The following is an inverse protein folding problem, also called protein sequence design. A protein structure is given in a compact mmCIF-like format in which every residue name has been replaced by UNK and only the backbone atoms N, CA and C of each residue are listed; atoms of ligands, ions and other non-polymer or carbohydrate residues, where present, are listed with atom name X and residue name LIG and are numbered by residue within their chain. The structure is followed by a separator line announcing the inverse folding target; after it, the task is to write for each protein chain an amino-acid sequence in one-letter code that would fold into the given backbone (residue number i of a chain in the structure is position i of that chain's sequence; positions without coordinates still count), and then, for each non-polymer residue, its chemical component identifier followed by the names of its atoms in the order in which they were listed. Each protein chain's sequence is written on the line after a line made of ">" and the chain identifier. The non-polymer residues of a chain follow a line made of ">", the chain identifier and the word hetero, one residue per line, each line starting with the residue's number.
data_IF_194893921770
#
_entry.id   IF_194893921770
#
_cell.length_a   1.000
_cell.length_b   1.000
_cell.length_c   1.000
_cell.angle_alpha   90.00
_cell.angle_beta   90.00
_cell.angle_gamma   90.00
#
_symmetry.space_group_name_H-M   'P 1'
#
loop_
_entity.id
_entity.type
_entity.pdbx_description
1 polymer ?
#
# COMPACT_ATOMS: atom_id res chain seq x y z
N UNK A 1 20.02 -4.50 1.52
CA UNK A 1 20.39 -5.81 2.06
C UNK A 1 19.32 -6.17 3.38
N UNK A 2 18.99 -7.53 3.75
CA UNK A 2 18.02 -7.67 4.74
C UNK A 2 18.27 -6.82 5.85
N UNK A 3 16.85 -6.47 6.69
CA UNK A 3 16.96 -5.98 7.70
C UNK A 3 16.85 -7.11 9.21
N UNK A 4 17.32 -6.24 10.29
CA UNK A 4 17.57 -6.94 11.22
C UNK A 4 15.53 -7.05 11.60
N UNK A 5 14.70 -8.37 11.69
CA UNK A 5 13.96 -8.67 12.06
C UNK A 5 13.52 -8.75 13.46
N UNK A 6 12.55 -8.48 14.15
CA UNK A 6 11.95 -8.63 15.62
C UNK A 6 12.51 -9.80 15.90
N UNK A 7 12.29 -11.09 14.89
CA UNK A 7 12.83 -12.30 15.47
C UNK A 7 14.36 -12.69 15.64
N UNK A 8 14.95 -11.84 15.46
CA UNK A 8 16.56 -11.91 15.65
C UNK A 8 17.05 -10.80 17.42
N UNK A 9 15.56 -10.25 17.71
CA UNK A 9 16.20 -9.82 19.09
C UNK A 9 15.78 -10.73 20.19
N UNK A 10 16.12 -10.12 21.49
CA UNK A 10 15.78 -10.77 22.72
C UNK A 10 14.76 -9.75 23.21
N UNK A 11 13.89 -10.22 23.33
CA UNK A 11 12.33 -9.05 24.01
C UNK A 11 12.19 -9.25 25.53
N UNK A 12 12.44 -10.34 25.81
CA UNK A 12 12.01 -10.84 27.46
C UNK A 12 12.34 -9.94 28.31
N UNK A 13 11.43 -9.50 29.03
CA UNK A 13 11.42 -8.44 30.33
C UNK A 13 11.88 -6.83 29.45
N UNK A 14 11.81 -6.73 28.28
CA UNK A 14 12.28 -5.46 27.78
C UNK A 14 10.77 -4.53 27.56
N UNK A 15 10.79 -3.47 27.58
CA UNK A 15 9.90 -2.55 26.89
C UNK A 15 9.77 -2.61 25.35
N UNK A 16 9.36 -2.96 24.59
CA UNK A 16 9.54 -2.60 23.18
C UNK A 16 8.10 -1.90 22.48
N UNK A 17 8.78 -0.49 22.02
CA UNK A 17 8.01 0.16 21.07
C UNK A 17 7.89 -0.35 19.34
N UNK A 18 6.67 -0.40 19.38
CA UNK A 18 6.24 -1.21 18.02
C UNK A 18 5.55 -0.02 17.44
N UNK A 19 5.68 0.44 16.14
CA UNK A 19 4.98 1.65 15.28
C UNK A 19 4.37 1.01 14.25
N UNK A 20 2.99 1.28 14.70
CA UNK A 20 2.18 0.05 13.87
C UNK A 20 1.09 1.10 12.91
N UNK A 21 0.53 0.70 11.66
CA UNK A 21 -0.15 1.72 11.03
C UNK A 21 -1.66 0.87 11.24
N UNK A 22 -2.70 2.11 12.17
CA UNK A 22 -3.39 1.59 12.98
C UNK A 22 -4.38 3.08 12.22
N UNK A 23 -3.86 3.94 10.90
CA UNK A 23 -4.92 4.65 10.72
C UNK A 23 -6.00 3.91 9.13
N UNK A 24 -6.90 3.69 10.26
CA UNK A 24 -7.86 2.85 9.77
C UNK A 24 -8.94 3.85 9.33
N UNK A 25 -10.14 3.18 8.24
CA UNK A 25 -11.47 4.16 8.10
C UNK A 25 -12.03 4.25 9.41
N UNK A 26 -13.07 5.55 9.98
CA UNK A 26 -13.76 5.35 10.67
C UNK A 26 -15.46 6.33 10.36
N UNK A 27 -16.08 5.62 10.78
CA UNK A 27 -17.66 6.05 10.88
C UNK A 27 -17.52 7.72 11.06
N UNK A 28 -18.42 8.51 10.48
CA UNK A 28 -18.95 9.82 11.01
C UNK A 28 -18.71 10.25 12.25
N UNK A 29 -18.52 10.86 13.07
CA UNK A 29 -18.15 10.98 14.59
C UNK A 29 -16.77 10.54 15.32
N UNK A 30 -16.25 9.80 14.43
CA UNK A 30 -15.27 8.63 14.89
C UNK A 30 -15.18 7.97 15.80
N UNK A 31 -16.06 7.45 16.22
CA UNK A 31 -16.65 6.47 17.25
C UNK A 31 -16.43 4.69 16.69
N UNK A 32 -16.91 4.99 15.88
CA UNK A 32 -16.47 3.23 15.13
C UNK A 32 -15.68 3.50 13.86
N UNK A 33 -15.26 1.85 13.99
CA UNK A 33 -14.19 1.60 13.10
C UNK A 33 -14.86 0.99 11.80
N UNK A 34 -14.75 1.05 10.57
CA UNK A 34 -15.64 0.76 9.62
C UNK A 34 -14.99 -0.61 9.16
N UNK A 35 -13.46 -0.24 9.28
CA UNK A 35 -12.59 -1.79 8.51
C UNK A 35 -11.84 -1.68 9.59
N UNK A 36 -11.50 -2.99 10.03
CA UNK A 36 -10.02 -3.43 11.10
C UNK A 36 -8.82 -3.54 10.60
N UNK A 37 -8.96 -4.10 9.09
CA UNK A 37 -7.75 -4.79 7.93
C UNK A 37 -6.57 -4.69 8.90
N UNK A 38 -6.61 -2.99 9.21
CA UNK A 38 -4.75 -2.81 9.42
C UNK A 38 -4.76 -2.79 10.81
N UNK A 39 -5.56 -3.31 11.91
CA UNK A 39 -5.51 -3.57 13.25
C UNK A 39 -4.70 -4.66 12.93
N UNK A 40 -5.70 -5.84 12.66
CA UNK A 40 -5.78 -6.93 12.08
C UNK A 40 -4.19 -7.33 11.63
N UNK A 41 -3.53 -6.96 10.76
CA UNK A 41 -2.42 -6.96 10.45
C UNK A 41 -1.13 -7.44 10.91
N UNK A 42 -1.22 -6.08 12.39
CA UNK A 42 -0.62 -5.86 13.01
C UNK A 42 -0.35 -7.27 14.08
N UNK A 43 -1.23 -7.80 14.56
CA UNK A 43 -1.64 -8.61 15.56
C UNK A 43 -0.52 -10.03 15.71
N UNK A 44 0.14 -10.10 14.64
CA UNK A 44 0.92 -10.93 14.62
C UNK A 44 2.34 -10.34 14.86
N UNK A 45 2.85 -9.74 14.74
CA UNK A 45 3.76 -8.61 15.80
C UNK A 45 4.07 -8.07 17.02
N UNK A 46 2.73 -7.81 17.37
CA UNK A 46 2.52 -7.92 18.69
C UNK A 46 2.22 -8.88 19.43
N UNK A 47 1.30 -10.28 19.02
CA UNK A 47 1.39 -10.83 20.23
C UNK A 47 2.87 -11.87 19.76
N UNK A 48 3.62 -11.87 18.76
CA UNK A 48 5.18 -12.47 18.55
C UNK A 48 5.50 -11.71 19.81
N UNK A 49 5.67 -10.54 20.27
CA UNK A 49 6.41 -9.64 21.11
C UNK A 49 5.85 -9.82 22.64
N UNK A 50 4.62 -10.46 22.42
CA UNK A 50 4.11 -10.43 24.23
C UNK A 50 4.33 -12.00 24.37
N UNK A 51 4.60 -13.03 23.09
CA UNK A 51 5.08 -14.23 23.63
C UNK A 51 6.56 -14.48 23.86
N UNK A 52 6.83 -13.60 23.66
CA UNK A 52 8.52 -13.18 24.34
C UNK A 52 8.42 -12.51 25.43
N UNK A 53 7.60 -12.23 26.08
CA UNK A 53 7.71 -11.48 27.34
C UNK A 53 7.96 -10.15 27.24
N UNK A 54 7.81 -9.46 26.37
CA UNK A 54 7.65 -8.33 26.54
C UNK A 54 6.58 -6.89 26.84
N UNK A 55 6.89 -6.24 27.21
CA UNK A 55 5.69 -5.34 27.64
C UNK A 55 5.79 -4.28 26.36
N UNK A 56 4.88 -3.88 25.67
CA UNK A 56 4.61 -3.24 24.97
C UNK A 56 3.73 -1.94 24.85
N UNK A 57 4.83 -0.63 24.39
CA UNK A 57 4.28 0.46 23.56
C UNK A 57 3.69 0.40 22.33
N UNK A 58 2.78 0.48 21.76
CA UNK A 58 2.17 0.92 20.32
C UNK A 58 1.91 2.17 20.02
N UNK A 59 2.64 2.82 18.89
CA UNK A 59 1.97 4.50 18.45
C UNK A 59 1.81 3.89 16.82
N UNK A 60 0.97 4.83 16.94
CA UNK A 60 0.39 5.09 15.34
C UNK A 60 -0.13 6.25 15.40
N UNK A 61 -0.33 6.92 14.02
CA UNK A 61 -1.17 8.02 13.23
C UNK A 61 -2.70 7.67 13.12
N UNK A 62 -3.35 8.06 13.18
CA UNK A 62 -5.07 8.57 12.55
C UNK A 62 -5.20 10.06 11.95
N UNK A 63 -5.66 9.65 10.93
CA UNK A 63 -6.03 10.74 9.49
C UNK A 63 -5.31 12.18 9.60
N UNK A 64 -5.43 12.82 9.30
CA UNK A 64 -4.71 14.32 9.34
C UNK A 64 -5.33 15.19 10.58
N UNK A 65 -5.10 15.39 11.80
CA UNK A 65 -5.30 16.26 12.65
C UNK A 65 -4.79 17.99 12.42
N UNK A 66 -3.74 17.89 11.94
CA UNK A 66 -3.18 18.97 11.64
C UNK A 66 -2.29 19.96 12.66
N UNK A 67 -1.60 18.90 13.58
CA UNK A 67 -0.45 18.82 14.32
C UNK A 67 -1.72 19.20 15.60
N UNK A 68 -2.75 19.10 16.05
CA UNK A 68 -4.11 19.31 17.12
C UNK A 68 -4.55 18.41 17.65
N UNK A 69 -4.75 17.54 18.92
CA UNK A 69 -5.68 17.12 19.46
C UNK A 69 -7.05 17.11 18.53
N UNK A 70 -8.17 16.51 18.12
CA UNK A 70 -9.18 16.25 17.96
C UNK A 70 -9.59 14.56 18.02
N UNK A 71 -10.92 15.06 18.56
CA UNK A 71 -11.48 13.70 19.53
C UNK A 71 -12.04 12.80 18.52
N UNK A 72 -12.64 12.80 17.06
CA UNK A 72 -12.93 12.34 15.80
C UNK A 72 -11.92 11.39 15.55
N UNK A 73 -10.68 11.81 15.71
CA UNK A 73 -9.19 11.06 14.99
C UNK A 73 -8.10 10.61 16.41
N UNK A 74 -8.66 10.46 17.89
CA UNK A 74 -8.72 9.49 18.68
C UNK A 74 -8.38 8.35 18.20
N UNK A 75 -7.50 7.41 18.69
CA UNK A 75 -6.82 5.95 19.03
C UNK A 75 -7.88 4.89 20.05
N UNK A 76 -8.61 5.65 20.58
CA UNK A 76 -9.39 5.10 21.45
C UNK A 76 -10.37 4.16 20.58
N UNK A 77 -11.21 3.82 19.52
CA UNK A 77 -12.04 2.79 19.09
C UNK A 77 -10.92 1.75 19.09
N UNK A 78 -9.70 2.04 17.99
CA UNK A 78 -8.80 1.14 17.99
C UNK A 78 -8.36 0.47 18.98
N UNK A 79 -7.77 1.22 20.16
CA UNK A 79 -7.52 0.26 21.50
C UNK A 79 -8.72 -0.69 21.63
N UNK A 80 -9.80 -0.09 22.16
CA UNK A 80 -11.38 -1.02 22.47
C UNK A 80 -11.04 -2.81 21.31
N UNK A 81 -10.78 -2.07 20.02
CA UNK A 81 -11.15 -3.35 18.83
C UNK A 81 -9.64 -3.93 18.90
N UNK A 82 -8.55 -3.67 19.54
CA UNK A 82 -7.02 -4.24 19.38
C UNK A 82 -7.58 -5.34 20.54
N UNK A 83 -7.63 -4.99 21.91
CA UNK A 83 -8.39 -5.16 22.71
C UNK A 83 -8.88 -6.96 22.53
N UNK A 84 -10.09 -6.37 21.84
CA UNK A 84 -11.21 -7.89 21.43
C UNK A 84 -10.00 -8.85 20.84
N UNK A 85 -9.24 -8.08 20.02
CA UNK A 85 -8.63 -9.09 19.05
C UNK A 85 -7.57 -9.91 19.76
N UNK A 86 -6.75 -9.38 20.75
CA UNK A 86 -5.94 -9.74 21.38
C UNK A 86 -6.37 -10.34 22.49
N UNK A 87 -7.59 -10.73 22.98
CA UNK A 87 -8.15 -11.26 24.24
C UNK A 87 -7.72 -11.18 25.53
N UNK A 88 -6.80 -9.17 25.28
CA UNK A 88 -6.42 -9.31 26.27
C UNK A 88 -6.69 -7.53 26.49
N UNK A 89 -6.53 -7.02 27.86
CA UNK A 89 -6.45 -5.09 28.23
C UNK A 89 -5.58 -4.24 26.72
N UNK A 90 -6.05 -3.84 26.55
CA UNK A 90 -5.35 -2.46 25.78
C UNK A 90 -5.63 -1.14 26.65
N UNK A 91 -4.40 -0.76 27.75
CA UNK A 91 -4.34 0.49 28.23
C UNK A 91 -4.01 1.53 26.72
N UNK A 92 -4.91 3.25 26.66
CA UNK A 92 -4.62 4.07 26.23
C UNK A 92 -4.25 5.40 27.31
N UNK A 93 -2.98 5.45 26.43
CA UNK A 93 -2.20 6.55 26.78
C UNK A 93 -3.10 8.14 26.73
N UNK A 94 -3.33 8.98 27.65
CA UNK A 94 -3.81 10.49 27.16
C UNK A 94 -3.08 11.45 26.10
N UNK A 95 -1.64 10.67 25.84
CA UNK A 95 -0.95 11.54 25.22
C UNK A 95 0.33 10.71 24.42
N UNK A 96 1.44 11.06 23.50
CA UNK A 96 2.08 10.62 23.15
C UNK A 96 3.38 10.33 24.46
N UNK A 97 3.73 11.50 24.77
CA UNK A 97 5.01 12.13 25.64
C UNK A 97 4.60 12.31 27.03
N UNK A 98 5.60 12.70 27.57
CA UNK A 98 5.46 13.55 28.87
C UNK A 98 5.22 12.45 30.37
N UNK A 99 5.05 13.11 31.34
CA UNK A 99 5.21 12.65 32.49
C UNK A 99 4.06 11.78 32.71
N UNK A 100 3.55 11.61 32.48
CA UNK A 100 1.60 11.00 32.22
C UNK A 100 1.68 9.56 31.66
N UNK A 101 2.63 9.70 30.74
CA UNK A 101 3.19 8.29 29.80
C UNK A 101 3.98 7.84 30.38
N UNK A 102 5.11 8.47 31.18
CA UNK A 102 6.22 7.88 31.45
C UNK A 102 5.67 6.71 32.84
N UNK A 103 4.66 7.23 33.86
CA UNK A 103 4.24 6.15 34.59
C UNK A 103 3.29 5.24 34.19
N UNK A 104 3.01 5.53 33.29
CA UNK A 104 2.21 4.26 32.36
C UNK A 104 3.28 2.86 31.32
N UNK A 105 4.27 3.09 32.51
CA UNK A 105 5.16 1.99 31.34
C UNK A 105 4.26 0.44 31.19
N UNK A 106 4.62 -0.15 30.60
CA UNK A 106 3.92 -1.72 30.62
C UNK A 106 4.94 -2.46 31.25
N UNK A 107 4.00 -3.21 31.70
CA UNK A 107 5.19 -4.34 32.26
C UNK A 107 4.74 -5.41 31.22
N UNK A 108 5.26 -6.46 31.81
CA UNK A 108 5.55 -7.75 30.81
C UNK A 108 4.61 -8.32 30.31
N UNK A 109 4.05 -8.42 29.51
CA UNK A 109 2.61 -9.13 28.76
C UNK A 109 1.62 -7.93 28.55
N UNK A 110 1.79 -6.67 29.15
CA UNK A 110 0.82 -5.31 29.29
C UNK A 110 0.97 -4.34 27.34
N UNK A 111 -0.23 -4.21 27.59
CA UNK A 111 -0.24 -3.64 26.24
C UNK A 111 -0.57 -1.92 26.19
N UNK A 112 0.17 -1.01 26.13
CA UNK A 112 0.01 0.41 26.33
C UNK A 112 0.04 1.13 24.71
N UNK A 113 -1.13 1.81 24.56
CA UNK A 113 -1.38 2.38 22.80
C UNK A 113 -1.49 3.77 23.15
N UNK A 114 -0.09 4.51 22.73
CA UNK A 114 -0.04 5.80 22.88
C UNK A 114 -1.35 6.36 22.15
N UNK A 115 -1.83 8.12 22.56
CA UNK A 115 -2.56 8.70 21.39
C UNK A 115 -1.90 9.08 20.43
N UNK A 116 -2.89 9.28 19.42
CA UNK A 116 -2.45 9.69 18.08
C UNK A 116 -1.63 10.70 17.86
N UNK A 117 0.19 10.22 17.07
CA UNK A 117 1.23 11.02 17.17
C UNK A 117 0.95 12.14 16.56
N UNK A 118 -0.07 12.21 15.57
CA UNK A 118 -0.48 13.72 14.49
C UNK A 118 -0.95 14.47 15.60
N UNK A 119 -1.14 14.39 16.67
CA UNK A 119 -1.68 15.63 17.43
C UNK A 119 -0.70 16.41 17.81
N UNK A 120 0.74 15.98 17.66
CA UNK A 120 1.81 16.53 17.28
C UNK A 120 2.43 17.02 16.75
N UNK A 121 2.65 18.48 15.62
CA UNK A 121 3.20 18.84 15.17
C UNK A 121 4.35 18.56 14.89
N UNK A 122 5.44 17.89 15.43
CA UNK A 122 6.87 17.55 15.63
C UNK A 122 6.90 16.09 15.25
N UNK A 123 5.85 15.42 14.87
CA UNK A 123 5.35 14.17 14.28
C UNK A 123 5.90 14.17 13.11
N UNK A 124 4.96 14.79 12.26
CA UNK A 124 5.27 15.23 10.83
C UNK A 124 7.01 15.99 10.54
N UNK A 125 6.88 16.87 11.06
CA UNK A 125 8.51 17.61 11.09
C UNK A 125 9.47 16.66 11.28
N UNK A 126 9.70 15.39 11.69
CA UNK A 126 10.81 14.51 12.54
C UNK A 126 11.87 15.52 13.34
N UNK A 127 10.75 15.77 14.20
CA UNK A 127 11.32 17.01 15.09
C UNK A 127 12.29 15.68 16.06
N UNK A 128 14.01 16.08 16.18
CA UNK A 128 14.91 15.71 17.59
C UNK A 128 14.52 15.56 18.89
N UNK A 129 13.86 16.71 18.97
CA UNK A 129 13.28 16.83 20.94
C UNK A 129 12.12 15.74 20.66
N UNK A 130 11.66 15.28 19.84
CA UNK A 130 9.70 14.17 20.39
C UNK A 130 10.39 12.90 19.92
N UNK A 131 11.28 13.24 18.93
CA UNK A 131 11.92 11.44 18.69
C UNK A 131 12.93 11.21 19.87
N UNK A 132 13.87 12.37 20.20
CA UNK A 132 14.16 11.68 21.83
C UNK A 132 13.08 10.99 22.69
N UNK A 133 12.13 11.97 23.32
CA UNK A 133 11.14 12.13 24.12
C UNK A 133 10.19 10.34 23.66
N UNK A 134 10.08 10.21 22.37
CA UNK A 134 9.60 8.82 21.98
C UNK A 134 10.39 7.64 22.60
N UNK A 135 11.73 7.59 22.15
CA UNK A 135 12.72 6.83 22.26
C UNK A 135 13.44 6.34 23.93
N UNK A 136 12.69 7.63 24.69
CA UNK A 136 13.31 7.53 25.99
C UNK A 136 11.83 6.78 26.60
N UNK A 137 11.16 5.73 26.03
CA UNK A 137 10.38 5.44 26.39
C UNK A 137 10.50 3.63 26.30
N UNK A 138 11.39 3.54 25.69
CA UNK A 138 11.35 1.84 25.24
C UNK A 138 12.98 1.69 25.51
N UNK A 139 12.92 0.35 25.18
CA UNK A 139 14.44 -0.29 25.12
C UNK A 139 14.93 -0.88 23.59
N UNK A 140 14.02 -0.86 23.27
CA UNK A 140 13.70 -1.78 21.92
C UNK A 140 12.76 -1.33 20.60
N UNK A 141 13.16 -1.09 19.75
CA UNK A 141 12.22 0.13 18.63
C UNK A 141 11.64 -1.01 17.39
N UNK A 142 10.61 -1.60 17.05
CA UNK A 142 9.88 -2.18 16.20
C UNK A 142 9.08 -1.09 15.29
N UNK A 143 9.48 -0.80 13.94
CA UNK A 143 8.90 -0.53 13.03
C UNK A 143 7.83 -1.71 12.20
N UNK A 144 6.57 -1.70 12.36
CA UNK A 144 6.04 -2.54 11.57
C UNK A 144 4.94 -1.69 10.65
N UNK A 145 5.07 -0.35 10.35
CA UNK A 145 4.05 0.30 9.34
C UNK A 145 4.50 0.78 8.26
N UNK A 146 4.86 -0.46 7.57
CA UNK A 146 5.07 -0.56 6.05
C UNK A 146 4.05 1.11 5.47
N UNK A 147 3.44 1.23 5.48
CA UNK A 147 2.13 1.72 4.82
C UNK A 147 3.05 3.79 5.14
N UNK A 148 3.21 3.69 6.63
CA UNK A 148 4.00 4.91 6.76
C UNK A 148 5.60 4.80 6.63
N UNK A 149 6.10 3.89 5.57
CA UNK A 149 7.60 4.37 5.54
C UNK A 149 8.70 4.91 4.38
N UNK A 150 7.13 4.93 3.76
CA UNK A 150 7.93 6.37 2.63
C UNK A 150 7.84 7.86 3.48
N UNK A 151 7.61 8.45 4.50
CA UNK A 151 7.72 9.19 5.23
C UNK A 151 8.97 8.99 6.15
N UNK A 152 9.59 10.50 6.09
CA UNK A 152 10.58 10.83 7.31
C UNK A 152 9.72 11.03 8.53
N UNK A 153 9.04 10.38 9.57
CA UNK A 153 8.75 11.62 10.52
C UNK A 153 8.98 11.35 11.70
N UNK A 154 9.04 11.71 12.87
CA UNK A 154 10.00 11.43 14.33
C UNK A 154 9.77 9.84 14.52
N UNK A 155 8.55 8.99 14.40
CA UNK A 155 7.69 7.98 15.32
C UNK A 155 8.70 6.99 14.11
N UNK A 156 8.87 6.95 13.01
CA UNK A 156 9.37 6.12 11.76
C UNK A 156 11.17 6.22 11.49
N UNK A 157 11.33 7.35 11.16
CA UNK A 157 12.82 7.72 11.11
C UNK A 157 13.76 7.69 12.56
N UNK A 158 13.30 9.33 13.17
CA UNK A 158 14.02 10.13 14.06
C UNK A 158 14.27 9.26 14.89
N UNK A 159 13.08 8.72 15.62
CA UNK A 159 13.73 7.98 17.49
C UNK A 159 14.72 6.73 17.43
N UNK A 160 15.02 6.18 16.34
CA UNK A 160 15.90 5.29 15.64
C UNK A 160 17.69 5.46 15.86
N UNK A 161 17.56 7.01 15.99
CA UNK A 161 18.80 7.36 16.59
C UNK A 161 18.90 7.36 17.96
N UNK A 162 17.91 7.22 18.42
CA UNK A 162 18.15 7.38 20.18
C UNK A 162 17.69 6.06 20.81
N UNK A 163 17.62 5.33 20.23
CA UNK A 163 16.93 3.79 20.81
C UNK A 163 18.36 2.74 20.38
N UNK A 164 18.76 2.18 21.23
CA UNK A 164 19.79 0.94 21.50
C UNK A 164 19.63 -0.40 20.45
N UNK A 165 18.69 -0.34 20.45
CA UNK A 165 18.15 -1.93 19.36
C UNK A 165 16.58 -1.57 18.55
N UNK A 166 17.30 -1.68 17.32
CA UNK A 166 15.98 -1.54 16.51
C UNK A 166 15.76 -2.75 15.41
N UNK A 167 14.30 -2.98 15.01
CA UNK A 167 13.83 -3.63 14.30
C UNK A 167 12.96 -3.62 13.42
N UNK A 168 12.48 -4.06 12.14
CA UNK A 168 11.47 -4.84 11.57
C UNK A 168 10.25 -5.63 12.26
N UNK A 169 9.52 -5.39 12.10
CA UNK A 169 8.50 -6.23 12.41
C UNK A 169 7.52 -7.18 11.43
N UNK A 170 6.84 -8.25 11.75
CA UNK A 170 6.61 -9.19 10.51
C UNK A 170 6.28 -8.93 9.58
N UNK A 171 4.92 -8.05 9.74
CA UNK A 171 4.40 -7.26 8.52
C UNK A 171 5.50 -6.33 7.27
N UNK A 172 6.64 -5.80 8.29
CA UNK A 172 7.57 -5.16 7.58
C UNK A 172 7.98 -6.34 6.78
N UNK A 173 8.80 -6.94 7.85
CA UNK A 173 9.51 -8.41 6.68
C UNK A 173 8.53 -8.62 5.65
N UNK A 174 7.57 -9.35 5.45
CA UNK A 174 6.72 -9.54 4.58
C UNK A 174 6.71 -8.48 3.80
N UNK A 175 6.18 -7.64 3.92
CA UNK A 175 6.29 -6.64 3.22
C UNK A 175 7.27 -6.75 2.07
N UNK A 176 8.72 -6.46 2.62
CA UNK A 176 9.95 -6.00 1.77
C UNK A 176 10.25 -7.54 1.47
N UNK A 177 10.17 -8.61 2.00
CA UNK A 177 10.23 -9.93 1.24
C UNK A 177 9.96 -10.26 -0.35
N UNK A 178 8.40 -9.50 -0.18
CA UNK A 178 7.38 -10.03 -1.04
C UNK A 178 7.71 -8.89 -2.64
N UNK A 179 8.14 -7.24 -1.95
CA UNK A 179 7.93 -6.12 -2.79
C UNK A 179 9.67 -6.45 -3.44
N UNK A 180 10.30 -6.47 -2.33
CA UNK A 180 11.99 -7.14 -2.81
C UNK A 180 11.98 -8.22 -4.29
N UNK A 181 11.51 -9.47 -3.98
CA UNK A 181 11.55 -10.37 -4.13
C UNK A 181 10.92 -10.39 -6.02
N UNK A 182 9.56 -9.34 -6.21
CA UNK A 182 8.63 -9.06 -7.19
C UNK A 182 10.02 -8.09 -8.05
N UNK A 183 10.37 -7.17 -7.22
CA UNK A 183 11.19 -6.16 -8.16
C UNK A 183 12.77 -6.48 -8.36
N UNK A 184 13.53 -7.36 -7.17
CA UNK A 184 14.95 -7.44 -7.61
C UNK A 184 15.38 -8.30 -8.41
N UNK A 185 14.23 -9.53 -7.73
CA UNK A 185 14.79 -11.20 -7.83
C UNK A 185 13.91 -11.80 -8.45
N UNK A 186 12.93 -11.50 -9.43
CA UNK A 186 11.71 -12.51 -10.04
C UNK A 186 12.27 -13.40 -10.34
N UNK A 187 11.36 -14.15 -10.18
CA UNK A 187 11.26 -15.70 -11.07
C UNK A 187 10.53 -15.24 -13.08
N UNK A 188 10.78 -15.96 -13.77
CA UNK A 188 10.74 -15.14 -15.12
C UNK A 188 9.75 -16.30 -16.06
N UNK A 189 8.89 -15.60 -17.07
CA UNK A 189 8.29 -14.33 -17.06
C UNK A 189 7.84 -13.31 -15.71
N UNK A 190 8.45 -12.14 -15.95
CA UNK A 190 7.91 -11.41 -15.20
C UNK A 190 6.60 -10.51 -15.36
N UNK A 191 5.81 -10.12 -15.22
CA UNK A 191 4.66 -9.15 -16.14
C UNK A 191 3.94 -8.32 -14.92
N UNK A 192 4.09 -7.07 -15.25
CA UNK A 192 3.13 -6.07 -14.78
C UNK A 192 1.68 -5.69 -15.11
N UNK A 193 1.26 -5.62 -14.05
CA UNK A 193 -0.21 -4.84 -14.67
C UNK A 193 0.01 -3.53 -14.24
N UNK A 194 -0.67 -2.40 -15.12
CA UNK A 194 -0.56 -1.03 -14.32
C UNK A 194 -2.18 -0.36 -15.16
N UNK A 195 -2.83 0.04 -13.75
CA UNK A 195 -4.11 0.99 -14.44
C UNK A 195 -4.08 2.26 -13.25
N UNK A 196 -5.19 3.02 -13.91
CA UNK A 196 -5.64 4.06 -12.72
C UNK A 196 -6.11 5.29 -13.93
N UNK A 197 -6.12 6.20 -13.45
CA UNK A 197 -6.49 7.70 -14.12
C UNK A 197 -5.61 8.01 -15.10
N UNK A 198 -4.12 8.35 -14.37
CA UNK A 198 -3.17 9.00 -14.58
C UNK A 198 -2.07 8.58 -15.25
N UNK A 199 -1.12 8.74 -16.12
CA UNK A 199 0.37 8.46 -16.40
C UNK A 199 1.24 9.35 -15.46
N UNK A 200 1.04 10.30 -15.43
CA UNK A 200 2.18 11.17 -14.06
C UNK A 200 2.05 11.18 -12.83
N UNK A 201 0.88 9.61 -12.41
CA UNK A 201 1.08 9.71 -11.10
C UNK A 201 2.35 8.29 -11.48
N UNK A 202 2.73 7.66 -12.20
CA UNK A 202 3.32 5.92 -12.58
C UNK A 202 4.51 6.67 -13.63
N UNK A 203 4.62 7.47 -14.01
CA UNK A 203 6.07 7.38 -14.59
C UNK A 203 6.95 6.80 -14.29
N UNK A 204 7.25 7.08 -12.73
CA UNK A 204 8.58 6.38 -12.56
C UNK A 204 8.84 5.06 -11.75
N UNK A 205 7.43 4.50 -11.84
CA UNK A 205 6.87 3.26 -11.61
C UNK A 205 7.03 2.96 -12.87
N UNK A 206 6.42 3.44 -13.95
CA UNK A 206 6.38 2.65 -15.32
C UNK A 206 8.02 2.57 -15.66
N UNK A 207 8.87 3.38 -15.73
CA UNK A 207 10.54 3.74 -15.83
C UNK A 207 11.25 2.68 -15.00
N UNK A 208 10.95 2.02 -13.71
CA UNK A 208 11.49 1.58 -13.08
C UNK A 208 10.96 0.10 -13.02
N UNK A 209 9.83 -0.32 -13.67
CA UNK A 209 9.26 -1.37 -13.72
C UNK A 209 9.84 -2.01 -15.09
N UNK A 210 9.85 -0.86 -16.04
CA UNK A 210 10.67 -1.85 -17.67
C UNK A 210 12.02 -2.23 -17.53
N UNK A 211 12.62 -2.11 -16.54
CA UNK A 211 14.13 -2.50 -16.02
C UNK A 211 13.88 -3.96 -15.79
N UNK A 212 12.96 -4.26 -14.78
CA UNK A 212 12.46 -5.66 -14.00
C UNK A 212 11.96 -6.84 -15.33
N UNK A 213 10.65 -6.10 -15.66
CA UNK A 213 9.62 -6.86 -16.09
C UNK A 213 9.83 -7.44 -17.73
N UNK A 214 9.44 -8.45 -17.95
CA UNK A 214 9.64 -9.18 -19.32
C UNK A 214 8.30 -8.04 -20.36
N UNK A 215 7.34 -8.10 -19.97
CA UNK A 215 6.02 -7.71 -20.04
C UNK A 215 5.11 -6.73 -19.33
N UNK A 216 4.97 -5.44 -19.61
CA UNK A 216 3.79 -4.31 -18.83
C UNK A 216 2.38 -4.08 -19.55
N UNK A 217 1.32 -4.61 -18.77
CA UNK A 217 -0.04 -4.36 -18.94
C UNK A 217 -0.73 -3.12 -19.22
N UNK A 218 -0.75 -2.02 -19.44
CA UNK A 218 -1.52 -0.56 -19.06
C UNK A 218 -3.00 -0.73 -19.58
N UNK A 219 -3.61 -0.66 -17.87
CA UNK A 219 -5.09 -0.29 -18.47
C UNK A 219 -5.41 1.08 -17.57
N UNK A 220 -6.48 1.27 -17.62
CA UNK A 220 -7.50 2.02 -16.99
C UNK A 220 -7.36 3.24 -17.70
N UNK A 221 -7.44 4.71 -17.40
CA UNK A 221 -7.87 5.72 -18.28
C UNK A 221 -6.61 6.28 -18.74
N UNK A 222 -5.19 5.76 -18.05
CA UNK A 222 -4.28 6.16 -18.39
C UNK A 222 -3.59 5.52 -19.41
N UNK A 223 -4.34 4.50 -19.90
CA UNK A 223 -4.10 3.73 -21.56
C UNK A 223 -4.47 4.89 -22.80
N UNK A 224 -5.35 5.78 -22.80
CA UNK A 224 -5.47 6.43 -23.32
C UNK A 224 -4.63 7.70 -23.95
N UNK A 225 -3.73 7.90 -22.82
CA UNK A 225 -2.71 9.02 -23.14
C UNK A 225 -1.63 8.37 -24.03
N UNK A 226 -1.30 6.51 -23.96
CA UNK A 226 -0.42 6.31 -24.11
C UNK A 226 -1.40 5.92 -26.19
N UNK A 227 -2.72 5.84 -26.03
CA UNK A 227 -3.36 5.38 -27.27
C UNK A 227 -2.85 6.86 -27.96
N UNK A 228 -3.38 7.95 -27.54
CA UNK A 228 -2.63 9.12 -28.43
C UNK A 228 -1.73 9.27 -28.68
N UNK A 229 -0.91 8.73 -28.28
CA UNK A 229 0.72 9.14 -28.57
C UNK A 229 1.20 7.97 -29.70
N UNK A 230 0.50 7.04 -29.89
CA UNK A 230 0.39 6.41 -30.98
C UNK A 230 -1.11 6.91 -32.30
N UNK A 231 -1.35 7.95 -32.29
CA UNK A 231 -1.96 8.55 -33.03
C UNK A 231 -3.43 7.84 -33.36
N UNK A 232 -4.12 7.22 -31.92
CA UNK A 232 -4.90 6.43 -32.42
C UNK A 232 -6.35 7.03 -31.70
N UNK A 233 -7.38 7.23 -32.42
CA UNK A 233 -8.54 7.90 -31.90
C UNK A 233 -9.26 7.34 -30.34
N UNK A 234 -9.15 8.27 -29.10
CA UNK A 234 -9.37 8.17 -27.73
C UNK A 234 -10.80 8.82 -27.47
N UNK A 235 -11.39 9.66 -28.35
CA UNK A 235 -12.63 10.33 -28.51
C UNK A 235 -12.80 11.06 -27.09
N UNK A 236 -13.70 11.25 -26.21
CA UNK A 236 -13.81 11.96 -24.94
C UNK A 236 -12.84 11.19 -23.75
N UNK A 237 -12.11 10.49 -24.06
CA UNK A 237 -11.51 9.76 -23.00
C UNK A 237 -10.63 10.37 -22.25
N UNK A 238 -10.49 10.30 -21.06
CA UNK A 238 -9.20 11.32 -20.22
C UNK A 238 -7.69 10.90 -20.93
N UNK A 239 -7.59 11.82 -20.83
CA UNK A 239 -6.24 11.85 -21.74
C UNK A 239 -5.56 13.34 -20.98
N UNK A 240 -4.14 12.96 -20.48
CA UNK A 240 -3.10 13.94 -20.01
C UNK A 240 -2.34 14.39 -21.25
N UNK A 241 -2.43 15.77 -22.00
CA UNK A 241 -2.22 15.81 -22.98
C UNK A 241 -0.71 16.91 -22.76
N UNK A 242 -0.60 17.45 -21.75
CA UNK A 242 1.19 17.20 -21.83
C UNK A 242 1.42 16.56 -21.40
N UNK A 243 1.55 14.69 -21.20
CA UNK A 243 1.90 14.18 -21.08
C UNK A 243 1.90 12.73 -22.33
N UNK A 244 1.24 13.41 -23.61
CA UNK A 244 1.45 12.56 -24.83
C UNK A 244 2.81 12.16 -25.36
N UNK A 245 3.68 13.27 -25.13
CA UNK A 245 5.27 13.01 -25.74
C UNK A 245 5.95 12.04 -24.84
N UNK A 246 5.95 12.21 -23.72
CA UNK A 246 6.34 11.38 -22.26
C UNK A 246 6.04 9.92 -22.96
N UNK A 247 4.29 10.00 -22.96
CA UNK A 247 4.13 8.10 -23.07
C UNK A 247 4.49 7.89 -24.46
N UNK A 248 5.08 8.48 -26.02
CA UNK A 248 5.62 8.34 -27.22
C UNK A 248 7.23 7.69 -26.69
N UNK A 249 8.00 8.51 -25.62
CA UNK A 249 9.73 8.05 -25.24
C UNK A 249 9.26 7.11 -24.71
N UNK A 250 8.41 6.65 -23.72
CA UNK A 250 8.27 5.73 -22.97
C UNK A 250 7.95 4.42 -23.81
N UNK A 251 6.89 4.63 -25.16
CA UNK A 251 6.78 3.36 -25.54
C UNK A 251 8.02 3.02 -26.67
N UNK A 252 8.65 4.10 -27.00
CA UNK A 252 9.96 4.34 -28.07
C UNK A 252 11.00 2.86 -27.16
N UNK A 253 11.00 3.67 -25.99
CA UNK A 253 12.13 2.80 -24.60
C UNK A 253 11.76 1.77 -24.13
N UNK A 254 10.76 1.23 -24.75
CA UNK A 254 10.24 -0.52 -24.15
C UNK A 254 10.60 -1.35 -24.65
N UNK A 255 11.24 -0.98 -26.16
CA UNK A 255 11.35 -2.08 -26.92
C UNK A 255 10.40 -3.10 -27.05
N UNK A 256 9.20 -2.79 -27.00
CA UNK A 256 7.72 -3.77 -27.20
C UNK A 256 6.88 -4.33 -26.29
N UNK A 257 8.01 -3.94 -24.95
CA UNK A 257 7.54 -4.77 -23.67
C UNK A 257 6.05 -4.20 -22.95
N UNK A 258 5.56 -3.00 -23.63
CA UNK A 258 4.38 -2.05 -23.15
C UNK A 258 3.11 -3.24 -23.95
N UNK A 259 2.22 -3.39 -23.30
CA UNK A 259 1.18 -3.73 -23.98
C UNK A 259 -0.03 -2.86 -23.98
N UNK A 260 -0.51 -2.63 -24.92
CA UNK A 260 -2.23 -1.35 -25.06
C UNK A 260 -3.32 -1.98 -25.05
N UNK A 261 -4.57 -1.67 -24.32
CA UNK A 261 -5.50 -2.41 -25.09
C UNK A 261 -5.73 -2.02 -26.79
N UNK A 262 -6.13 -3.42 -27.16
CA UNK A 262 -6.61 -3.22 -28.76
C UNK A 262 -7.95 -3.18 -28.77
N UNK A 263 -8.92 -3.28 -28.08
CA UNK A 263 -10.68 -2.80 -27.59
C UNK A 263 -11.04 -2.33 -26.16
N UNK A 264 -12.23 -1.53 -26.16
CA UNK A 264 -12.38 -0.66 -25.02
C UNK A 264 -14.08 -0.89 -24.92
N UNK A 265 -14.49 -0.94 -23.66
CA UNK A 265 -15.57 -0.84 -23.43
C UNK A 265 -16.32 0.93 -23.48
N UNK A 266 -16.90 1.53 -23.91
CA UNK A 266 -17.05 2.69 -24.48
C UNK A 266 -19.04 3.12 -24.03
N UNK A 267 -18.83 4.04 -23.71
CA UNK A 267 -20.10 5.09 -23.36
C UNK A 267 -20.16 6.19 -23.82
N UNK A 268 -21.13 6.80 -24.05
CA UNK A 268 -21.71 7.94 -23.93
C UNK A 268 -21.28 9.24 -23.30
N UNK A 269 -21.76 8.41 -22.07
CA UNK A 269 -21.83 8.91 -20.45
C UNK A 269 -21.88 7.89 -19.52
N UNK A 270 -20.75 8.51 -18.45
CA UNK A 270 -19.95 7.55 -16.98
C UNK A 270 -20.97 7.72 -16.28
N UNK A 271 -21.89 6.61 -16.64
CA UNK A 271 -23.33 6.42 -15.41
C UNK A 271 -23.23 5.00 -15.17
N UNK A 272 -23.49 4.39 -13.62
CA UNK A 272 -23.78 3.16 -13.35
C UNK A 272 -25.00 2.94 -14.16
N UNK A 273 -24.85 1.18 -14.50
CA UNK A 273 -25.57 0.58 -15.53
C UNK A 273 -25.41 1.65 -16.93
N UNK A 274 -24.59 2.14 -17.32
CA UNK A 274 -25.19 3.03 -18.59
C UNK A 274 -24.92 2.20 -19.89
N UNK A 275 -25.88 2.34 -20.93
CA UNK A 275 -25.24 1.83 -22.06
C UNK A 275 -23.91 1.75 -22.98
N UNK A 276 -23.63 0.54 -22.94
CA UNK A 276 -21.76 0.20 -23.50
C UNK A 276 -22.10 0.06 -25.23
N UNK A 277 -20.72 0.03 -25.70
CA UNK A 277 -20.08 -1.09 -26.63
C UNK A 277 -18.76 -0.93 -26.59
N UNK A 278 -18.65 -2.57 -27.05
CA UNK A 278 -17.30 -2.83 -27.76
C UNK A 278 -16.59 -1.86 -28.72
N UNK A 279 -15.50 -1.46 -28.93
CA UNK A 279 -14.59 -0.58 -29.94
C UNK A 279 -13.14 -0.98 -29.65
N UNK A 280 -12.77 -1.12 -31.13
CA UNK A 280 -11.49 -1.13 -31.10
C UNK A 280 -10.38 0.13 -31.34
N UNK A 281 -11.50 1.08 -31.49
CA UNK A 281 -11.33 2.36 -31.01
C UNK A 281 -11.80 3.26 -30.50
N UNK A 282 -11.74 4.22 -29.47
CA UNK A 282 -12.92 5.36 -28.76
C UNK A 282 -13.48 6.30 -30.03
N UNK A 283 -14.95 6.16 -30.46
CA UNK A 283 -14.99 6.57 -31.35
C UNK A 283 -15.83 8.25 -30.93
N UNK A 284 -15.66 9.11 -31.89
CA UNK A 284 -16.06 10.64 -31.12
C UNK A 284 -17.06 10.70 -30.14
N UNK A 285 -16.72 11.54 -29.42
CA UNK A 285 -18.34 11.60 -28.58
C UNK A 285 -18.44 10.80 -27.76
N UNK A 286 -17.93 9.40 -27.68
CA UNK A 286 -17.74 8.61 -26.83
C UNK A 286 -16.26 8.53 -25.75
N UNK A 287 -16.70 7.90 -24.52
CA UNK A 287 -15.27 8.05 -23.81
C UNK A 287 -15.03 5.99 -23.09
N UNK A 288 -13.80 5.59 -23.33
CA UNK A 288 -13.57 4.57 -22.62
C UNK A 288 -13.32 4.70 -21.19
N UNK A 289 -14.21 3.30 -20.82
CA UNK A 289 -14.14 3.15 -19.37
C UNK A 289 -13.75 1.94 -18.88
N UNK A 290 -13.43 0.52 -19.78
CA UNK A 290 -12.71 -0.78 -19.35
C UNK A 290 -12.32 -1.18 -20.91
N UNK A 291 -11.33 -2.15 -20.22
CA UNK A 291 -10.37 -2.85 -21.61
C UNK A 291 -11.63 -4.01 -22.02
N UNK A 292 -11.87 -3.87 -23.28
CA UNK A 292 -12.46 -4.72 -24.23
C UNK A 292 -12.19 -6.03 -23.91
N UNK A 293 -12.93 -7.36 -24.38
CA UNK A 293 -12.94 -8.52 -24.17
C UNK A 293 -11.71 -9.45 -24.89
N UNK A 294 -11.50 -8.82 -26.53
CA UNK A 294 -10.34 -8.68 -26.89
C UNK A 294 -8.60 -8.48 -26.29
N UNK A 295 -8.72 -7.34 -25.16
CA UNK A 295 -8.27 -7.02 -24.81
C UNK A 295 -7.69 -7.97 -23.26
N UNK A 296 -8.65 -8.41 -22.68
CA UNK A 296 -9.19 -9.24 -21.73
C UNK A 296 -8.53 -10.66 -21.73
N UNK A 297 -8.67 -11.05 -22.97
CA UNK A 297 -8.52 -12.59 -23.55
C UNK A 297 -6.51 -12.29 -23.81
N UNK A 298 -6.12 -11.49 -24.32
CA UNK A 298 -4.48 -11.05 -25.01
C UNK A 298 -3.70 -10.90 -23.23
N UNK A 299 -4.32 -9.99 -22.48
CA UNK A 299 -3.34 -10.26 -21.63
C UNK A 299 -4.28 -11.15 -20.13
N UNK A 300 -4.88 -11.90 -20.46
CA UNK A 300 -4.84 -13.16 -19.77
C UNK A 300 -3.86 -14.03 -20.27
N UNK A 301 -3.41 -14.12 -21.65
CA UNK A 301 -2.76 -14.78 -22.20
C UNK A 301 -1.40 -14.89 -22.10
N UNK A 302 -1.24 -13.53 -21.63
CA UNK A 302 0.31 -13.21 -20.72
C UNK A 302 0.59 -13.73 -19.37
N UNK A 303 -0.74 -12.93 -18.44
CA UNK A 303 -0.55 -13.94 -17.26
C UNK A 303 -0.42 -14.93 -17.00
N UNK A 304 -1.07 -16.32 -17.68
CA UNK A 304 -1.04 -17.19 -17.83
C UNK A 304 0.26 -17.63 -17.73
N UNK A 305 1.29 -16.90 -18.27
CA UNK A 305 2.49 -17.69 -18.51
C UNK A 305 3.38 -17.04 -17.17
N UNK A 306 2.97 -16.31 -17.05
CA UNK A 306 3.95 -15.50 -15.32
C UNK A 306 3.78 -16.52 -14.71
N UNK A 307 5.21 -16.05 -14.03
CA UNK A 307 5.96 -16.72 -12.87
C UNK A 307 5.94 -15.72 -11.59
N UNK A 308 6.02 -14.30 -12.00
CA UNK A 308 6.05 -13.14 -11.13
C UNK A 308 5.00 -12.23 -11.56
N UNK A 309 3.85 -11.70 -11.26
CA UNK A 309 3.38 -10.93 -11.20
C UNK A 309 3.06 -9.79 -10.52
N UNK A 310 2.96 -8.16 -11.08
CA UNK A 310 3.01 -7.16 -9.97
C UNK A 310 2.03 -6.38 -10.45
N UNK A 311 0.66 -5.86 -10.24
CA UNK A 311 -0.32 -5.49 -10.21
C UNK A 311 -0.35 -3.96 -9.41
N UNK A 312 -0.65 -3.07 -9.97
CA UNK A 312 -0.90 -1.78 -9.01
C UNK A 312 -2.30 -0.97 -9.64
N UNK A 313 -3.42 -0.70 -9.72
CA UNK A 313 -4.14 -0.36 -10.36
C UNK A 313 -5.46 -0.93 -10.97
N UNK A 314 -6.76 -0.39 -10.86
CA UNK A 314 -7.58 -1.02 -11.98
C UNK A 314 -7.80 -0.90 -13.31
N UNK A 315 -8.36 -2.06 -14.60
CA UNK A 315 -8.16 -1.68 -15.84
C UNK A 315 -9.46 -0.72 -15.95
N UNK A 316 -10.28 -0.77 -15.22
CA UNK A 316 -11.13 0.35 -15.74
C UNK A 316 -12.26 1.29 -14.67
N UNK A 317 -13.33 1.90 -14.61
CA UNK A 317 -13.98 2.37 -13.51
C UNK A 317 -14.61 1.51 -12.67
N UNK A 318 -13.71 0.59 -12.29
CA UNK A 318 -14.18 -0.20 -11.33
C UNK A 318 -15.84 -0.14 -10.58
N UNK A 319 -15.73 1.12 -9.95
CA UNK A 319 -16.84 1.29 -9.06
C UNK A 319 -18.23 1.55 -9.76
N UNK A 320 -18.18 1.40 -11.05
CA UNK A 320 -19.43 1.28 -11.57
C UNK A 320 -19.76 0.10 -12.58
N UNK A 321 -19.91 -1.00 -11.96
CA UNK A 321 -20.86 -1.44 -13.04
C UNK A 321 -21.58 -1.28 -13.69
N UNK A 322 -21.49 -2.10 -15.47
CA UNK A 322 -20.61 -2.97 -15.28
C UNK A 322 -18.94 -2.91 -16.38
N UNK A 323 -18.56 -1.17 -15.65
CA UNK A 323 -17.34 -1.32 -16.16
C UNK A 323 -16.24 -1.96 -15.62
N UNK A 324 -16.26 -2.67 -14.40
CA UNK A 324 -15.46 -3.73 -13.64
C UNK A 324 -15.14 -4.34 -14.43
N UNK A 325 -15.89 -5.33 -15.33
CA UNK A 325 -15.96 -6.47 -15.66
C UNK A 325 -14.11 -6.66 -16.52
N UNK A 326 -13.30 -5.82 -16.98
CA UNK A 326 -11.82 -6.33 -17.23
C UNK A 326 -11.34 -6.27 -16.47
N UNK A 327 -11.26 -5.04 -15.17
CA UNK A 327 -10.43 -5.46 -13.65
C UNK A 327 -11.07 -6.88 -12.77
N UNK A 328 -11.95 -7.50 -13.20
CA UNK A 328 -12.51 -8.61 -12.40
C UNK A 328 -12.20 -10.19 -12.75
N UNK A 329 -11.71 -9.59 -14.71
CA UNK A 329 -11.35 -10.68 -15.49
C UNK A 329 -10.21 -10.91 -15.59
N UNK A 330 -9.06 -10.02 -14.86
CA UNK A 330 -8.02 -10.25 -14.66
C UNK A 330 -7.26 -10.23 -13.66
N UNK A 331 -8.42 -9.95 -12.50
CA UNK A 331 -8.53 -10.67 -11.05
C UNK A 331 -7.58 -11.97 -11.35
N UNK A 332 -9.43 -12.39 -11.80
CA UNK A 332 -9.59 -14.03 -11.71
C UNK A 332 -8.17 -14.70 -12.84
N UNK A 333 -7.45 -14.31 -13.61
CA UNK A 333 -6.56 -14.39 -14.02
C UNK A 333 -5.33 -14.60 -13.73
N UNK A 334 -4.90 -13.40 -12.93
CA UNK A 334 -3.77 -13.73 -11.88
C UNK A 334 -3.71 -15.19 -10.50
N UNK A 335 -5.03 -14.89 -10.20
CA UNK A 335 -5.65 -15.62 -9.28
C UNK A 335 -5.72 -17.54 -9.92
N UNK A 336 -5.69 -17.63 -11.17
CA UNK A 336 -5.49 -18.49 -11.78
C UNK A 336 -4.20 -19.47 -12.33
N UNK A 337 -3.13 -18.33 -12.04
CA UNK A 337 -1.74 -18.70 -12.67
C UNK A 337 -0.32 -19.47 -12.61
N UNK A 338 -1.06 -19.20 -10.49
CA UNK A 338 0.05 -19.66 -10.28
C UNK A 338 1.39 -19.29 -9.58
N UNK A 339 1.07 -18.04 -10.56
CA UNK A 339 2.30 -16.98 -9.95
C UNK A 339 2.08 -16.37 -8.88
N UNK A 340 3.44 -16.14 -8.26
CA UNK A 340 4.15 -15.49 -7.23
C UNK A 340 3.26 -13.83 -8.03
N UNK A 341 2.36 -13.28 -6.97
CA UNK A 341 1.07 -12.37 -7.20
C UNK A 341 1.36 -11.31 -6.12
N UNK A 342 1.78 -10.12 -6.45
CA UNK A 342 2.31 -8.60 -5.78
C UNK A 342 1.27 -8.11 -5.54
N UNK A 343 0.02 -7.48 -5.07
CA UNK A 343 -1.12 -6.54 -5.45
C UNK A 343 -0.70 -5.43 -4.61
N UNK A 344 -0.39 -4.35 -5.12
CA UNK A 344 -0.57 -2.71 -4.39
C UNK A 344 -1.92 -2.14 -4.50
N UNK A 345 -2.05 -1.14 -3.90
CA UNK A 345 -3.04 0.03 -3.97
C UNK A 345 -4.21 -0.36 -3.38
N UNK A 346 -4.86 0.92 -2.75
CA UNK A 346 -6.05 0.79 -2.46
C UNK A 346 -7.66 -0.04 -3.45
N UNK A 347 -7.20 0.47 -4.64
CA UNK A 347 -7.88 0.39 -5.43
C UNK A 347 -7.81 -1.14 -5.99
N UNK A 348 -7.17 -1.43 -6.59
CA UNK A 348 -6.34 -2.86 -6.55
C UNK A 348 -6.66 -3.51 -5.63
N UNK A 349 -6.93 -3.56 -4.53
CA UNK A 349 -6.95 -4.40 -3.13
C UNK A 349 -8.99 -4.67 -3.06
N UNK A 350 -9.81 -3.95 -3.49
CA UNK A 350 -11.08 -3.55 -3.96
C UNK A 350 -11.43 -4.29 -4.79
N UNK A 351 -10.59 -4.17 -6.02
CA UNK A 351 -10.87 -4.88 -6.97
C UNK A 351 -10.92 -6.40 -7.07
N UNK A 352 -9.62 -6.80 -6.06
CA UNK A 352 -9.63 -8.77 -5.96
C UNK A 352 -10.56 -9.06 -4.94
N UNK A 353 -11.15 -8.28 -3.94
CA UNK A 353 -12.47 -8.42 -3.65
C UNK A 353 -13.06 -8.45 -3.73
N UNK A 354 -13.35 -7.65 -4.54
CA UNK A 354 -14.86 -7.88 -5.37
C UNK A 354 -15.28 -8.89 -6.31
N UNK A 355 -13.54 -9.22 -7.00
CA UNK A 355 -14.00 -10.43 -7.75
C UNK A 355 -13.72 -11.70 -6.83
N UNK A 356 -13.36 -11.84 -5.98
CA UNK A 356 -13.60 -12.89 -4.47
C UNK A 356 -12.30 -13.78 -4.89
N UNK A 357 -11.42 -13.18 -4.67
CA UNK A 357 -9.95 -14.34 -5.42
C UNK A 357 -8.90 -13.43 -4.36
N UNK A 358 -8.69 -12.59 -3.21
CA UNK A 358 -7.71 -12.36 -2.51
C UNK A 358 -7.21 -13.35 -1.98
N UNK A 359 -7.73 -14.53 -1.38
CA UNK A 359 -7.09 -15.41 -0.55
C UNK A 359 -6.23 -16.17 -1.50
N UNK A 360 -5.95 -16.15 -3.18
CA UNK A 360 -5.44 -17.09 -4.20
C UNK A 360 -4.23 -15.74 -4.43
N UNK A 361 -4.32 -14.49 -4.01
CA UNK A 361 -3.13 -13.73 -4.08
C UNK A 361 -1.75 -13.69 -3.03
N UNK A 362 -0.54 -14.06 -3.94
CA UNK A 362 0.56 -14.32 -2.79
C UNK A 362 0.64 -13.37 -1.55
N UNK A 363 0.38 -12.24 -2.02
CA UNK A 363 0.35 -10.67 -1.42
C UNK A 363 -0.20 -9.51 -1.68
N UNK A 364 -0.99 -8.63 -1.18
CA UNK A 364 -1.75 -8.02 -1.21
C UNK A 364 -1.13 -6.77 -0.15
N UNK A 365 -0.41 -6.25 -0.59
CA UNK A 365 0.10 -5.16 0.06
C UNK A 365 -0.84 -4.19 0.92
N UNK A 366 -0.30 -3.70 2.10
CA UNK A 366 -0.55 -2.84 3.20
C UNK A 366 -0.49 -1.12 2.66
N UNK A 367 0.63 -0.97 2.04
CA UNK A 367 1.79 0.05 2.39
C UNK A 367 1.09 1.29 1.21
N UNK A 368 -0.21 1.07 0.52
CA UNK A 368 -0.44 1.86 -0.71
C UNK A 368 0.36 3.13 -1.08
N UNK A 369 0.80 3.95 -0.54
CA UNK A 369 1.86 5.16 -1.27
C UNK A 369 2.93 4.24 -0.80
N UNK A 370 3.42 3.56 0.06
CA UNK A 370 5.11 3.07 0.15
C UNK A 370 4.76 2.37 -0.47
N UNK A 371 3.93 1.41 -1.00
CA UNK A 371 4.35 0.32 -1.98
C UNK A 371 4.73 1.00 -3.38
N UNK A 372 4.04 1.57 -3.85
CA UNK A 372 3.97 2.51 -5.21
C UNK A 372 5.65 3.15 -5.64
N UNK A 373 5.59 3.78 -3.95
CA UNK A 373 7.48 4.29 -4.07
C UNK A 373 8.33 3.12 -3.97
N UNK A 374 8.17 2.08 -3.14
CA UNK A 374 9.31 1.16 -3.50
C UNK A 374 8.98 0.11 -5.05
N UNK A 375 8.01 0.30 -5.34
CA UNK A 375 7.50 0.04 -6.90
C UNK A 375 8.59 0.90 -8.02
N UNK A 376 8.45 2.04 -7.73
CA UNK A 376 9.37 3.21 -8.80
C UNK A 376 10.47 3.37 -7.81
N UNK A 377 11.03 1.97 -7.46
CA UNK A 377 12.74 1.85 -7.13
C UNK A 377 13.15 3.03 -6.09
N UNK A 378 12.04 4.11 -5.72
CA UNK A 378 12.61 4.77 -4.25
C UNK A 378 12.50 4.46 -2.96
N UNK A 379 13.71 4.70 -2.30
CA UNK A 379 14.24 4.40 -1.49
C UNK A 379 13.51 4.74 0.09
N UNK A 380 12.45 3.98 0.64
CA UNK A 380 11.81 4.26 1.78
C UNK A 380 12.39 4.75 3.27
N UNK A 381 12.40 5.77 3.56
CA UNK A 381 13.02 6.38 4.80
C UNK A 381 13.04 5.65 5.97
N UNK A 382 11.81 5.09 6.07
CA UNK A 382 11.34 4.48 7.79
C UNK A 382 12.10 2.96 6.98
N UNK A 383 12.52 2.54 6.22
CA UNK A 383 13.06 1.30 5.51
C UNK A 383 14.61 1.71 6.04
N UNK A 384 14.64 2.12 5.03
CA UNK A 384 16.28 2.70 5.20
C UNK A 384 17.15 3.02 6.29
N UNK A 385 16.00 3.75 7.40
CA UNK A 385 16.68 4.20 8.78
C UNK A 385 16.81 2.92 9.60
N UNK A 386 16.22 1.93 9.14
CA UNK A 386 16.08 0.23 10.33
C UNK A 386 17.57 -0.23 9.91
N UNK A 387 18.68 -0.71 10.92
CA UNK A 387 19.54 -1.61 10.50
C UNK A 387 19.46 -2.75 10.24
N UNK A 388 20.99 -2.90 9.09
CA UNK A 388 20.63 -4.33 8.19
C UNK A 388 21.53 -5.24 9.05
N UNK A 389 21.14 -6.45 8.10
CA UNK A 389 22.16 -7.74 8.77
C UNK A 389 22.93 -7.95 8.83
#
# INVERSE_FOLDING_TARGET
>A
MPKISIRDLNLRGKIVFIRVDFNVPLAPGGQEITSDKRVRASVPTIQYALDQGAGLILASHLGRPKGKPNPEMSLKPVAARLAQLLGRPVKMAPDCVGAEVEKMRPAPGEVLLLENLRFHPEEEKNDPGFSKQLAALCEVYVNDAFGSAHRAHASTVGMIRFVREAASGLLMDKELEYLTKATKHPDRPCVAILGGAKVSDKIEVIENLMKVVDQLLIGGAMAYTFLKAQGKPVGKSLVEDDKVDLAKQLLARSGGKILLPSDHVVVDELKEGAPFEVAANVPEGKMGVDIGPATVEAYSAVIAKAKTIIWNGPMGVFEKPPFDRGTVALAKAVAASGAVSVVGGGDSEKAIKSAGVADKISHVSTGGGASLEFLAGIELPGVAALPEK
#
